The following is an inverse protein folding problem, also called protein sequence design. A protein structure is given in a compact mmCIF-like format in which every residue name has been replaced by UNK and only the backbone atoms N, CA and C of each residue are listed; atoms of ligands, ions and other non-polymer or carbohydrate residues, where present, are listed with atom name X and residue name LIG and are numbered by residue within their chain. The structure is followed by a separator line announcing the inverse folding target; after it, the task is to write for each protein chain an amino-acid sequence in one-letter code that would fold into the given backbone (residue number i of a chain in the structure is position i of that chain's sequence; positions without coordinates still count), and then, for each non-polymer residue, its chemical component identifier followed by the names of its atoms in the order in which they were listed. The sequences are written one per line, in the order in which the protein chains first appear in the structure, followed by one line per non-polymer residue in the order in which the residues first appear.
data_IF_081465692856
#
_entry.id   IF_081465692856
#
_cell.length_a   1.000
_cell.length_b   1.000
_cell.length_c   1.000
_cell.angle_alpha   90.00
_cell.angle_beta   90.00
_cell.angle_gamma   90.00
#
_symmetry.space_group_name_H-M   'P 1'
#
loop_
_entity.id
_entity.type
_entity.pdbx_description
1 polymer ?
#
# COMPACT_ATOMS: atom_id res chain seq x y z
N UNK A 1 1.07 -19.16 2.09
CA UNK A 1 0.81 -17.71 1.13
C UNK A 1 2.00 -18.12 -0.18
N UNK A 2 1.02 -17.51 -1.48
CA UNK A 2 1.97 -17.74 -2.37
C UNK A 2 3.37 -17.00 -2.85
N UNK A 3 3.17 -15.98 -1.92
CA UNK A 3 4.60 -15.13 -2.01
C UNK A 3 5.66 -15.99 -0.63
N UNK A 4 5.30 -16.66 0.26
CA UNK A 4 6.42 -17.20 0.84
C UNK A 4 6.62 -18.58 0.14
N UNK A 5 6.16 -19.00 -0.87
CA UNK A 5 6.92 -19.94 -1.90
C UNK A 5 7.97 -19.03 -2.76
N UNK A 6 8.31 -17.58 -2.84
CA UNK A 6 8.91 -16.96 -3.25
C UNK A 6 8.85 -16.17 -4.40
N UNK A 7 7.10 -16.32 -4.91
CA UNK A 7 6.58 -15.89 -6.10
C UNK A 7 6.24 -14.69 -5.60
N UNK A 8 6.79 -13.67 -6.73
CA UNK A 8 6.71 -12.31 -6.83
C UNK A 8 4.91 -12.20 -7.31
N UNK A 9 4.33 -10.61 -5.99
CA UNK A 9 2.89 -10.80 -6.26
C UNK A 9 2.70 -8.95 -6.86
N UNK A 10 2.10 -8.77 -7.42
CA UNK A 10 1.59 -7.48 -7.48
C UNK A 10 0.24 -8.04 -7.01
N UNK A 11 -0.14 -6.87 -6.21
CA UNK A 11 -1.44 -6.79 -5.85
C UNK A 11 -1.99 -5.24 -6.04
N UNK A 12 -3.54 -4.92 -6.56
CA UNK A 12 -4.04 -3.35 -7.09
C UNK A 12 -5.58 -3.96 -6.00
N UNK A 13 -5.45 -2.89 -5.27
CA UNK A 13 -6.59 -2.99 -4.48
C UNK A 13 -7.33 -1.41 -3.88
N UNK A 14 -8.19 -0.90 -3.47
CA UNK A 14 -8.88 0.11 -3.69
C UNK A 14 -8.97 0.17 -1.96
N UNK A 15 -8.94 -0.49 -0.94
CA UNK A 15 -8.34 -0.47 0.55
C UNK A 15 -7.27 -0.53 0.26
N UNK A 16 -7.04 0.87 0.33
CA UNK A 16 -5.08 1.01 0.51
C UNK A 16 -4.34 0.81 1.89
N UNK A 17 -5.35 0.73 2.97
CA UNK A 17 -4.97 0.43 4.31
C UNK A 17 -4.68 -1.65 4.30
N UNK A 18 -5.26 -2.49 3.41
CA UNK A 18 -5.50 -4.04 3.81
C UNK A 18 -4.53 -4.17 2.89
N UNK A 19 -4.31 -3.48 1.81
CA UNK A 19 -3.19 -3.81 0.69
C UNK A 19 -1.52 -3.49 1.17
N UNK A 20 -1.67 -2.10 1.94
CA UNK A 20 -0.53 -1.59 2.88
C UNK A 20 0.00 -2.94 4.33
N UNK A 21 -0.90 -3.35 4.70
CA UNK A 21 -0.81 -4.22 5.85
C UNK A 21 -0.41 -6.14 5.38
N UNK A 22 -0.53 -6.26 3.98
CA UNK A 22 -0.10 -7.22 3.72
C UNK A 22 1.38 -7.15 3.26
N UNK A 23 1.46 -6.25 2.44
CA UNK A 23 2.87 -5.90 1.73
C UNK A 23 4.31 -5.64 1.78
N UNK A 24 4.85 -5.71 1.33
CA UNK A 24 6.16 -5.05 1.74
C UNK A 24 6.25 -3.69 1.01
N UNK A 25 6.41 -3.42 -0.06
CA UNK A 25 6.28 -2.09 -0.46
C UNK A 25 5.05 -1.54 -1.39
N UNK A 26 5.00 -0.45 -1.03
CA UNK A 26 3.27 0.31 -1.79
C UNK A 26 3.50 1.08 -2.73
N UNK A 27 2.77 1.54 -3.43
CA UNK A 27 2.37 2.66 -4.13
C UNK A 27 1.23 3.12 -4.15
N UNK A 28 0.95 4.22 -4.25
CA UNK A 28 -0.01 4.79 -3.63
C UNK A 28 -0.30 5.99 -5.31
N UNK A 29 -1.64 5.82 -6.30
CA UNK A 29 -2.00 6.42 -7.29
C UNK A 29 -3.33 6.90 -6.74
N UNK A 30 -3.10 8.77 -7.33
CA UNK A 30 -4.53 9.03 -7.48
C UNK A 30 -4.55 10.06 -9.17
N UNK A 31 -5.64 9.66 -9.69
CA UNK A 31 -5.64 10.54 -10.52
C UNK A 31 -5.03 10.34 -11.84
N UNK A 32 -4.26 9.27 -11.89
CA UNK A 32 -3.62 8.57 -12.80
C UNK A 32 -2.04 8.74 -12.92
N UNK A 33 -1.66 9.58 -11.43
CA UNK A 33 -0.08 9.68 -11.25
C UNK A 33 0.17 9.19 -9.15
N UNK A 34 1.29 8.62 -9.35
CA UNK A 34 2.03 7.77 -7.70
C UNK A 34 2.38 9.30 -7.18
N UNK A 35 1.76 9.79 -6.39
CA UNK A 35 1.69 10.39 -5.34
C UNK A 35 2.02 9.79 -3.96
N UNK A 36 2.43 8.69 -3.89
CA UNK A 36 3.08 8.07 -2.80
C UNK A 36 3.66 7.12 -2.90
N UNK A 37 5.18 7.04 -2.35
CA UNK A 37 5.65 5.51 -2.62
C UNK A 37 6.69 5.13 -1.32
N UNK A 38 6.98 3.52 -1.43
CA UNK A 38 8.03 3.54 0.11
C UNK A 38 7.72 1.64 0.50
N UNK A 39 8.31 1.59 1.79
CA UNK A 39 7.83 0.51 2.41
C UNK A 39 6.48 0.62 2.88
N UNK A 40 5.84 -0.79 3.08
CA UNK A 40 4.48 -0.60 3.19
C UNK A 40 4.03 -0.26 4.83
N UNK A 41 5.03 -0.63 5.73
CA UNK A 41 4.73 -0.52 7.15
C UNK A 41 5.35 1.27 7.34
N UNK A 42 5.91 1.82 6.62
CA UNK A 42 5.93 3.29 6.84
C UNK A 42 4.73 4.08 6.40
N UNK A 43 4.47 3.81 5.04
CA UNK A 43 3.36 4.29 4.12
C UNK A 43 1.86 4.31 5.22
N UNK A 44 1.81 3.24 5.76
CA UNK A 44 0.87 2.76 6.68
C UNK A 44 0.84 3.54 8.37
N UNK A 45 1.62 4.51 8.59
CA UNK A 45 2.14 5.29 9.55
C UNK A 45 2.09 6.67 8.77
N UNK A 46 2.07 6.91 7.90
CA UNK A 46 2.23 8.29 7.22
C UNK A 46 1.05 9.10 7.44
N UNK A 47 1.28 10.53 8.54
CA UNK A 47 -0.19 10.92 8.32
C UNK A 47 -0.91 11.05 7.40
N UNK A 48 -0.31 11.73 6.41
CA UNK A 48 -1.20 11.68 4.81
C UNK A 48 -1.77 10.50 4.25
N UNK A 49 -1.11 9.33 4.23
CA UNK A 49 -2.12 8.37 3.62
C UNK A 49 -2.61 7.75 4.67
N UNK A 50 -2.87 8.22 5.65
CA UNK A 50 -3.79 7.59 7.00
C UNK A 50 -5.20 8.86 6.17
N UNK A 51 -5.05 9.77 6.66
CA UNK A 51 -6.19 10.80 6.35
C UNK A 51 -6.89 10.78 5.43
N UNK A 52 -6.23 10.35 3.73
CA UNK A 52 -6.74 9.84 2.70
C UNK A 52 -7.14 8.85 2.64
N UNK A 53 -6.76 7.97 2.84
CA UNK A 53 -7.34 6.71 2.54
C UNK A 53 -7.22 5.48 3.75
N UNK A 54 -7.54 6.08 5.10
CA UNK A 54 -7.63 4.73 6.44
C UNK A 54 -8.61 5.21 6.85
N UNK A 55 -9.37 6.31 6.79
CA UNK A 55 -10.13 6.86 7.60
C UNK A 55 -9.71 7.19 9.11
N UNK A 56 -10.22 8.31 9.57
CA UNK A 56 -10.31 8.78 11.04
C UNK A 56 -10.65 7.72 11.91
#
# INVERSE_FOLDING_TARGET
TIHGQGVTVLLVEQNASRALALANRGYVMESGEVTMNGDAKVLLNDPKVRAAYLGE
#
